data_IF_054718768052
#
_entry.id   IF_054718768052
#
_cell.length_a   1.000
_cell.length_b   1.000
_cell.length_c   1.000
_cell.angle_alpha   90.00
_cell.angle_beta   90.00
_cell.angle_gamma   90.00
#
_symmetry.space_group_name_H-M   'P 1'
#
loop_
_entity.id
_entity.type
_entity.pdbx_description
1 polymer ?
#
# COMPACT_ATOMS: atom_id res chain seq x y z
N UNK A 1 17.58 -24.02 -3.42
CA UNK A 1 17.98 -24.60 -3.18
C UNK A 1 17.92 -24.66 -1.05
N UNK A 2 16.96 -25.57 -0.74
CA UNK A 2 17.13 -25.29 0.19
C UNK A 2 18.08 -25.15 1.64
N UNK A 3 17.56 -24.37 2.36
CA UNK A 3 19.50 -23.55 3.12
C UNK A 3 19.22 -24.47 4.24
N UNK A 4 20.26 -25.03 4.83
CA UNK A 4 20.88 -25.82 5.95
C UNK A 4 20.60 -24.94 7.03
N UNK A 5 19.69 -25.24 8.12
CA UNK A 5 19.41 -24.65 9.00
C UNK A 5 20.55 -24.83 10.31
N UNK A 6 21.82 -23.79 10.78
CA UNK A 6 22.51 -23.94 11.30
C UNK A 6 22.50 -23.66 12.37
N UNK A 7 22.13 -23.53 13.71
CA UNK A 7 22.51 -24.34 15.30
C UNK A 7 24.22 -23.79 15.93
N UNK A 8 24.44 -23.11 16.41
CA UNK A 8 25.63 -22.77 17.55
C UNK A 8 25.75 -23.05 18.82
N UNK A 9 26.29 -23.86 19.21
CA UNK A 9 26.38 -24.81 20.73
C UNK A 9 27.78 -23.92 21.52
N UNK A 10 27.39 -22.81 22.39
CA UNK A 10 28.64 -22.90 23.49
C UNK A 10 28.75 -23.45 24.41
N UNK A 11 29.16 -24.30 24.78
CA UNK A 11 28.96 -24.88 26.39
C UNK A 11 30.37 -25.11 26.27
N UNK A 12 31.22 -25.13 27.63
CA UNK A 12 32.37 -25.41 27.69
C UNK A 12 32.51 -26.93 28.04
N UNK A 13 31.68 -27.87 28.25
CA UNK A 13 31.30 -28.87 28.34
C UNK A 13 30.91 -29.85 26.70
N UNK A 14 32.03 -30.56 26.21
CA UNK A 14 31.60 -31.03 24.98
C UNK A 14 30.76 -31.80 24.64
N UNK A 15 30.30 -32.73 25.86
CA UNK A 15 29.11 -33.56 26.11
C UNK A 15 27.79 -33.03 25.59
N UNK A 16 27.86 -32.04 25.99
CA UNK A 16 26.61 -30.83 25.58
C UNK A 16 26.19 -30.82 23.94
N UNK A 17 27.64 -30.79 23.69
CA UNK A 17 27.31 -30.00 22.11
C UNK A 17 26.86 -31.49 21.52
N UNK A 18 27.83 -32.30 21.77
CA UNK A 18 27.60 -33.90 21.14
C UNK A 18 26.25 -34.41 21.15
N UNK A 19 25.63 -34.01 22.21
CA UNK A 19 24.18 -34.76 22.37
C UNK A 19 22.92 -33.43 21.71
N UNK A 20 23.38 -32.21 21.97
CA UNK A 20 22.20 -31.47 20.91
C UNK A 20 22.82 -31.51 19.27
N UNK A 21 24.17 -31.79 19.11
CA UNK A 21 24.42 -32.58 17.69
C UNK A 21 23.71 -33.53 17.29
N UNK A 22 23.20 -34.70 17.92
CA UNK A 22 22.84 -35.90 17.77
C UNK A 22 20.97 -35.40 17.45
N UNK A 23 20.24 -35.22 18.43
CA UNK A 23 18.60 -34.57 18.64
C UNK A 23 19.18 -33.37 17.22
N UNK A 24 19.67 -32.57 17.09
CA UNK A 24 19.07 -31.61 15.67
C UNK A 24 19.34 -32.38 14.87
N UNK A 25 20.51 -33.20 14.68
CA UNK A 25 20.84 -33.90 13.27
C UNK A 25 19.72 -35.14 12.65
N UNK A 26 18.71 -35.23 13.83
CA UNK A 26 17.63 -35.99 13.69
C UNK A 26 16.46 -35.12 12.78
N UNK A 27 16.99 -33.98 12.85
CA UNK A 27 15.84 -32.82 12.48
C UNK A 27 16.40 -31.59 11.38
N UNK A 28 17.40 -32.71 10.41
CA UNK A 28 18.11 -31.56 9.27
C UNK A 28 18.68 -30.92 9.59
N UNK A 29 18.91 -30.29 11.00
CA UNK A 29 19.61 -28.98 11.90
C UNK A 29 21.04 -29.76 12.12
N UNK A 30 22.14 -28.28 11.23
CA UNK A 30 23.42 -28.44 11.14
C UNK A 30 23.93 -28.06 12.53
N UNK A 31 24.29 -28.53 13.99
CA UNK A 31 25.23 -27.84 14.98
C UNK A 31 26.35 -27.91 14.94
N UNK A 32 27.05 -26.62 14.69
CA UNK A 32 28.31 -26.30 15.15
C UNK A 32 28.43 -26.32 16.71
N UNK A 33 29.78 -26.41 17.28
CA UNK A 33 30.09 -26.25 18.63
C UNK A 33 31.38 -25.20 18.70
N UNK A 34 31.39 -24.77 20.13
CA UNK A 34 32.22 -23.57 20.69
C UNK A 34 32.36 -24.38 22.59
N UNK A 35 33.46 -24.69 22.40
CA UNK A 35 33.90 -24.46 24.10
C UNK A 35 34.14 -23.30 25.12
N UNK A 36 33.95 -22.02 24.44
CA UNK A 36 34.28 -20.88 25.09
C UNK A 36 33.52 -19.88 24.41
N UNK A 37 33.25 -18.47 25.11
CA UNK A 37 33.01 -17.13 24.54
C UNK A 37 33.54 -16.88 23.28
N UNK A 38 34.72 -16.76 23.61
CA UNK A 38 35.39 -16.49 22.42
C UNK A 38 35.65 -17.29 20.72
N UNK A 39 35.31 -18.43 21.11
CA UNK A 39 35.61 -19.89 20.20
C UNK A 39 33.84 -19.10 19.54
N UNK A 40 32.91 -18.92 20.40
CA UNK A 40 31.54 -18.75 19.95
C UNK A 40 31.37 -17.49 19.32
N UNK A 41 32.04 -16.30 19.74
CA UNK A 41 32.02 -15.32 18.95
C UNK A 41 32.92 -15.76 17.83
N UNK A 42 34.18 -16.02 17.58
CA UNK A 42 34.98 -16.36 16.39
C UNK A 42 34.27 -17.15 15.45
N UNK A 43 33.45 -18.15 15.83
CA UNK A 43 32.32 -19.01 14.56
C UNK A 43 31.35 -18.14 14.14
N UNK A 44 30.53 -17.48 15.02
CA UNK A 44 29.73 -16.33 14.38
C UNK A 44 29.86 -15.48 13.39
N UNK A 45 31.26 -15.03 13.81
CA UNK A 45 31.88 -13.97 12.85
C UNK A 45 32.57 -15.06 11.07
N UNK A 46 32.78 -16.34 11.99
CA UNK A 46 33.59 -16.59 10.39
C UNK A 46 32.68 -17.41 9.58
N UNK A 47 31.06 -18.05 10.11
CA UNK A 47 30.08 -19.09 9.59
C UNK A 47 28.88 -18.12 10.07
N UNK A 48 27.65 -18.65 9.07
CA UNK A 48 26.35 -18.47 8.70
C UNK A 48 25.79 -18.96 10.08
N UNK A 49 25.22 -18.58 11.04
CA UNK A 49 24.20 -19.09 12.39
C UNK A 49 23.19 -18.68 11.98
N UNK A 50 21.92 -19.92 12.48
CA UNK A 50 20.68 -19.14 12.64
C UNK A 50 20.04 -19.27 13.90
N UNK A 51 20.92 -19.68 15.00
CA UNK A 51 20.20 -19.49 16.18
C UNK A 51 21.57 -20.10 17.30
N UNK A 52 21.84 -19.63 18.20
CA UNK A 52 22.70 -19.55 18.88
C UNK A 52 21.91 -20.24 19.99
N UNK A 53 22.62 -21.56 20.77
CA UNK A 53 22.19 -21.84 22.38
C UNK A 53 23.74 -21.71 23.09
N UNK A 54 23.50 -21.40 24.15
CA UNK A 54 24.80 -21.06 24.83
C UNK A 54 24.61 -20.68 26.37
N UNK A 55 25.30 -21.57 27.31
CA UNK A 55 25.83 -21.68 28.46
C UNK A 55 25.76 -20.49 29.40
N UNK A 56 25.42 -20.60 30.50
CA UNK A 56 25.33 -19.56 31.42
C UNK A 56 26.74 -19.06 32.27
N UNK A 57 27.25 -20.31 32.35
CA UNK A 57 28.46 -20.45 33.12
C UNK A 57 29.51 -21.43 32.39
N UNK A 58 30.54 -21.24 32.31
CA UNK A 58 31.55 -21.53 31.48
C UNK A 58 33.00 -21.81 32.07
N UNK A 59 32.84 -21.72 33.37
CA UNK A 59 34.04 -22.13 34.56
C UNK A 59 33.40 -22.91 35.59
N UNK A 60 34.10 -23.91 35.93
CA UNK A 60 33.65 -24.66 36.64
C UNK A 60 33.40 -23.98 38.27
N UNK A 61 34.00 -22.78 38.69
CA UNK A 61 34.09 -22.30 39.76
C UNK A 61 33.06 -21.19 39.90
N UNK A 62 32.43 -20.98 39.03
CA UNK A 62 31.45 -19.66 38.91
C UNK A 62 29.65 -20.02 38.94
N UNK A 63 28.85 -19.92 39.65
CA UNK A 63 27.48 -20.45 39.70
C UNK A 63 27.04 -19.01 39.30
N UNK A 64 27.41 -17.72 39.18
CA UNK A 64 27.10 -16.36 39.10
C UNK A 64 26.46 -16.37 37.88
N UNK A 65 26.59 -16.79 36.69
CA UNK A 65 25.45 -16.48 35.39
C UNK A 65 26.39 -15.60 34.80
N UNK A 66 27.24 -14.93 35.15
CA UNK A 66 27.87 -13.29 34.37
C UNK A 66 28.82 -13.27 33.54
N UNK A 67 29.21 -14.64 33.04
CA UNK A 67 29.83 -14.81 31.89
C UNK A 67 28.72 -15.42 31.20
N UNK A 68 27.88 -16.09 30.87
CA UNK A 68 26.70 -16.18 29.80
C UNK A 68 25.82 -14.92 29.81
N UNK A 69 26.00 -13.94 30.32
CA UNK A 69 24.91 -12.82 30.19
C UNK A 69 26.04 -11.59 29.36
N UNK A 70 27.34 -11.76 29.93
CA UNK A 70 28.06 -10.83 28.99
C UNK A 70 28.48 -11.34 27.64
N UNK A 71 28.36 -12.94 27.26
CA UNK A 71 28.03 -13.11 25.82
C UNK A 71 26.87 -13.06 25.52
N UNK A 72 25.85 -13.21 25.78
CA UNK A 72 24.35 -12.56 24.76
C UNK A 72 24.47 -11.17 24.71
N UNK A 73 25.29 -10.46 25.90
CA UNK A 73 25.34 -8.83 25.59
C UNK A 73 26.12 -8.63 24.27
N UNK A 74 27.04 -9.23 24.49
CA UNK A 74 28.26 -9.18 22.96
C UNK A 74 27.71 -9.98 21.96
N UNK A 75 26.55 -10.94 21.76
CA UNK A 75 25.98 -11.52 20.58
C UNK A 75 24.56 -10.26 20.26
N UNK A 76 23.89 -9.80 21.17
CA UNK A 76 23.19 -8.74 20.86
C UNK A 76 23.87 -7.40 19.94
N UNK A 77 25.16 -7.06 20.77
CA UNK A 77 25.59 -5.97 20.31
C UNK A 77 26.09 -6.25 18.56
N UNK A 78 26.72 -7.48 18.44
CA UNK A 78 26.88 -7.73 17.33
C UNK A 78 26.06 -8.07 16.23
N UNK A 79 24.92 -9.22 16.17
CA UNK A 79 24.03 -9.34 15.94
C UNK A 79 22.18 -9.28 16.38
N UNK A 80 21.63 -8.50 16.30
CA UNK A 80 20.78 -7.65 16.86
C UNK A 80 19.35 -8.52 16.50
N UNK A 81 19.59 -9.17 15.44
CA UNK A 81 18.44 -10.21 15.56
C UNK A 81 18.44 -11.36 15.55
N UNK A 82 19.82 -12.05 15.84
CA UNK A 82 20.39 -13.06 16.31
C UNK A 82 19.21 -13.94 17.54
N UNK A 83 18.36 -15.49 17.51
CA UNK A 83 17.89 -15.93 18.39
C UNK A 83 18.49 -16.44 19.11
N UNK A 84 18.73 -16.00 20.58
CA UNK A 84 19.72 -16.54 21.49
C UNK A 84 18.47 -17.45 22.64
N UNK A 85 19.07 -18.83 22.73
CA UNK A 85 18.49 -19.71 23.49
C UNK A 85 19.92 -20.09 24.95
N UNK A 86 19.43 -19.57 26.20
CA UNK A 86 20.65 -19.63 27.55
C UNK A 86 19.90 -21.23 27.85
N UNK A 87 21.02 -21.74 28.06
CA UNK A 87 20.91 -23.11 29.21
C UNK A 87 21.61 -22.57 30.34
N UNK A 88 21.05 -23.26 30.98
CA UNK A 88 21.58 -22.84 33.14
C UNK A 88 21.03 -23.97 33.81
N UNK A 89 21.90 -24.48 34.52
CA UNK A 89 21.75 -25.06 35.78
C UNK A 89 20.86 -24.90 36.76
N UNK A 90 20.33 -23.48 37.04
CA UNK A 90 19.72 -22.74 37.80
C UNK A 90 18.27 -22.57 37.70
N UNK A 91 17.27 -22.38 38.22
CA UNK A 91 15.99 -22.46 38.55
C UNK A 91 15.38 -21.30 39.14
N UNK A 92 16.04 -19.77 38.91
CA UNK A 92 15.73 -18.68 39.58
C UNK A 92 15.12 -17.74 38.40
N UNK A 93 13.80 -17.55 38.96
CA UNK A 93 12.72 -17.13 38.18
C UNK A 93 12.52 -15.53 37.67
N UNK A 94 13.71 -15.15 38.72
CA UNK A 94 14.17 -13.55 38.53
C UNK A 94 14.93 -13.25 37.55
N UNK A 95 16.07 -13.69 37.15
CA UNK A 95 17.02 -13.69 36.15
C UNK A 95 16.52 -14.33 34.98
N UNK A 96 15.75 -15.42 34.74
CA UNK A 96 15.15 -15.77 33.57
C UNK A 96 14.31 -14.65 32.74
N UNK A 97 13.40 -14.18 33.79
CA UNK A 97 12.60 -12.41 33.00
C UNK A 97 13.51 -11.40 32.75
N UNK A 98 14.80 -11.35 33.56
CA UNK A 98 15.79 -9.94 33.57
C UNK A 98 16.28 -10.65 32.34
N UNK A 99 16.44 -11.81 31.33
CA UNK A 99 17.36 -11.90 30.19
C UNK A 99 15.88 -12.21 28.87
N UNK A 100 14.95 -12.20 29.20
CA UNK A 100 14.23 -12.20 28.73
C UNK A 100 13.87 -10.92 28.10
N UNK A 101 13.64 -9.91 29.08
CA UNK A 101 13.24 -8.48 28.61
C UNK A 101 14.61 -7.70 28.10
N UNK A 102 16.21 -8.40 28.32
CA UNK A 102 17.21 -7.84 27.68
C UNK A 102 17.60 -8.47 26.14
N UNK A 103 16.14 -9.38 25.45
CA UNK A 103 15.80 -9.69 24.42
C UNK A 103 16.22 -10.73 24.45
N UNK A 104 16.46 -12.53 24.88
CA UNK A 104 16.89 -13.75 25.37
C UNK A 104 15.41 -13.99 24.20
N UNK A 105 15.26 -14.82 23.32
CA UNK A 105 14.74 -15.88 22.63
C UNK A 105 13.73 -16.43 23.24
N UNK A 106 14.77 -17.70 24.26
CA UNK A 106 13.60 -18.38 25.43
C UNK A 106 15.40 -19.03 26.16
N UNK A 107 14.87 -19.48 27.21
CA UNK A 107 15.51 -19.95 28.68
C UNK A 107 15.57 -21.08 29.07
N UNK A 108 16.18 -22.31 29.04
CA UNK A 108 16.29 -23.12 29.35
C UNK A 108 16.86 -24.55 30.60
N UNK A 109 16.06 -24.86 31.63
CA UNK A 109 16.74 -25.06 32.50
C UNK A 109 18.06 -26.34 31.88
N UNK A 110 18.86 -26.68 32.62
CA UNK A 110 19.92 -28.45 32.51
C UNK A 110 19.10 -29.34 33.77
N UNK A 111 18.51 -30.70 33.40
CA UNK A 111 18.42 -31.22 32.50
C UNK A 111 17.26 -30.65 31.59
N UNK A 112 17.70 -30.88 30.34
CA UNK A 112 16.52 -30.57 29.43
C UNK A 112 15.31 -31.36 28.88
N UNK A 113 13.93 -30.75 28.69
CA UNK A 113 13.51 -32.06 27.81
C UNK A 113 13.78 -32.12 26.48
N UNK A 114 14.01 -32.83 25.79
CA UNK A 114 14.38 -32.63 24.16
C UNK A 114 13.02 -32.48 23.60
N UNK A 115 12.27 -32.67 23.92
CA UNK A 115 10.63 -32.20 22.73
C UNK A 115 10.31 -30.74 23.18
N UNK A 116 10.48 -30.12 24.14
CA UNK A 116 10.40 -29.11 24.59
C UNK A 116 11.63 -28.25 23.89
N UNK A 117 12.88 -28.11 23.81
CA UNK A 117 13.86 -27.61 23.44
C UNK A 117 14.09 -27.93 21.67
N UNK A 118 13.30 -28.84 21.37
CA UNK A 118 13.80 -28.81 20.20
C UNK A 118 12.25 -28.22 19.55
N UNK A 119 11.04 -28.38 19.69
CA UNK A 119 10.17 -27.01 19.76
C UNK A 119 10.67 -25.87 19.74
N UNK A 120 11.25 -25.34 20.65
CA UNK A 120 11.56 -23.90 20.85
C UNK A 120 12.51 -23.46 19.73
N UNK A 121 13.55 -24.28 19.52
CA UNK A 121 14.92 -24.53 18.16
C UNK A 121 13.73 -24.23 16.85
N UNK A 122 13.16 -25.36 16.94
CA UNK A 122 12.14 -25.00 15.18
C UNK A 122 11.28 -23.68 14.79
N UNK A 123 10.44 -23.27 16.03
CA UNK A 123 10.06 -22.66 16.20
C UNK A 123 10.56 -21.00 15.83
N UNK A 124 12.34 -20.69 16.58
CA UNK A 124 12.74 -19.74 16.46
C UNK A 124 13.62 -19.75 15.16
N UNK A 125 13.90 -20.64 14.16
CA UNK A 125 14.37 -20.69 13.20
C UNK A 125 13.43 -20.56 12.04
N UNK A 126 12.36 -20.72 12.24
CA UNK A 126 10.99 -20.77 11.33
C UNK A 126 10.71 -19.16 11.41
N UNK A 127 10.65 -18.56 12.91
CA UNK A 127 10.46 -16.96 12.61
C UNK A 127 11.65 -16.47 12.27
N UNK A 128 12.65 -16.54 12.18
CA UNK A 128 13.96 -16.09 11.86
C UNK A 128 14.46 -15.99 10.33
N UNK A 129 13.79 -17.03 10.04
CA UNK A 129 13.65 -17.70 8.46
C UNK A 129 12.82 -16.66 8.03
N UNK A 130 11.88 -16.19 8.17
CA UNK A 130 10.63 -15.41 7.63
C UNK A 130 11.33 -14.04 7.81
N UNK A 131 11.58 -13.85 8.96
CA UNK A 131 12.21 -12.19 9.29
C UNK A 131 13.17 -11.77 8.22
N UNK A 132 14.15 -12.79 8.06
CA UNK A 132 15.50 -12.37 6.94
C UNK A 132 14.68 -12.75 5.58
N UNK A 133 13.48 -13.55 5.35
CA UNK A 133 13.10 -13.50 3.45
C UNK A 133 12.49 -11.91 3.69
N UNK A 134 11.48 -12.00 4.46
CA UNK A 134 10.75 -10.32 4.47
C UNK A 134 11.86 -9.22 4.12
N UNK A 135 13.28 -9.06 5.01
CA UNK A 135 13.91 -8.32 4.81
C UNK A 135 14.57 -8.33 3.43
N UNK A 136 15.09 -9.71 2.91
CA UNK A 136 15.71 -9.65 1.92
C UNK A 136 14.50 -9.44 0.62
N UNK A 137 13.38 -9.63 0.64
CA UNK A 137 12.61 -8.93 0.04
C UNK A 137 11.79 -7.58 -0.12
N UNK A 138 12.11 -7.04 0.93
CA UNK A 138 11.99 -5.38 0.69
C UNK A 138 13.59 -4.62 0.30
N UNK A 139 14.91 -5.05 0.52
CA UNK A 139 16.40 -5.28 0.38
C UNK A 139 15.92 -4.95 -1.65
N UNK A 140 15.64 -6.09 -2.00
CA UNK A 140 15.47 -6.54 -3.66
C UNK A 140 14.42 -5.39 -4.07
N UNK A 141 13.01 -4.98 -3.85
CA UNK A 141 12.19 -4.09 -4.22
C UNK A 141 12.71 -2.41 -3.80
N UNK A 142 13.51 -2.49 -3.11
CA UNK A 142 14.17 -1.14 -2.85
C UNK A 142 15.14 -1.33 -4.38
N UNK A 143 16.16 -2.04 -4.64
CA UNK A 143 17.14 -1.61 -5.28
C UNK A 143 16.28 -2.04 -6.84
N UNK A 144 15.07 -2.20 -7.04
CA UNK A 144 14.14 -2.43 -8.33
C UNK A 144 13.51 -1.36 -8.66
N UNK A 145 13.24 -0.70 -7.43
CA UNK A 145 12.62 0.94 -7.89
C UNK A 145 13.69 1.71 -7.68
N UNK A 146 15.04 1.52 -7.11
CA UNK A 146 15.92 2.48 -7.50
C UNK A 146 16.50 2.08 -8.64
N UNK A 147 16.52 1.29 -9.68
CA UNK A 147 17.38 0.79 -10.51
C UNK A 147 15.93 1.72 -11.42
N UNK A 148 14.48 1.62 -11.44
CA UNK A 148 13.66 1.99 -12.13
C UNK A 148 14.02 3.61 -12.10
N UNK A 149 14.17 4.10 -10.91
CA UNK A 149 14.05 5.51 -10.98
C UNK A 149 15.17 6.29 -11.49
N UNK A 150 16.11 5.49 -11.76
CA UNK A 150 17.54 5.78 -12.68
C UNK A 150 17.27 5.89 -14.07
N UNK A 151 16.68 4.88 -14.54
CA UNK A 151 16.46 4.63 -16.02
C UNK A 151 15.26 5.51 -16.05
N UNK A 152 14.53 5.97 -15.53
CA UNK A 152 13.27 6.73 -16.10
C UNK A 152 12.62 8.21 -15.17
N UNK A 153 12.27 8.89 -15.62
CA UNK A 153 11.64 9.96 -15.13
C UNK A 153 9.98 9.59 -14.41
N UNK A 154 10.18 9.45 -13.31
CA UNK A 154 8.83 8.69 -12.21
C UNK A 154 7.91 9.97 -12.05
N UNK A 155 8.60 10.83 -12.17
CA UNK A 155 7.43 12.51 -12.10
C UNK A 155 6.88 12.78 -10.45
N UNK A 156 8.40 12.38 -10.10
CA UNK A 156 7.74 12.22 -8.18
C UNK A 156 6.85 11.63 -7.72
N UNK A 157 6.49 10.65 -8.43
CA UNK A 157 5.33 9.63 -7.99
C UNK A 157 6.32 9.19 -6.63
N UNK A 158 5.43 8.74 -4.97
CA UNK A 158 5.81 7.87 -4.30
C UNK A 158 4.54 6.78 -4.28
N UNK A 159 5.36 5.73 -3.81
CA UNK A 159 4.65 4.08 -3.94
C UNK A 159 5.86 3.63 -3.65
N UNK A 160 5.18 2.63 -2.45
CA UNK A 160 5.74 1.33 -2.17
C UNK A 160 5.17 -0.18 -2.32
N UNK A 161 3.75 -0.02 -2.09
CA UNK A 161 3.10 -1.44 -2.44
C UNK A 161 3.41 -1.83 -3.77
N UNK A 162 3.17 -3.47 -4.08
CA UNK A 162 3.57 -4.02 -5.11
C UNK A 162 2.76 -3.72 -6.38
N UNK A 163 1.61 -3.13 -6.35
CA UNK A 163 0.04 -3.04 -7.06
C UNK A 163 0.76 -1.78 -8.21
N UNK A 164 1.19 -0.64 -7.58
CA UNK A 164 1.56 1.01 -7.72
C UNK A 164 3.05 0.16 -8.53
N UNK A 165 3.75 -0.39 -7.93
CA UNK A 165 5.10 -0.92 -8.52
C UNK A 165 4.51 -1.40 -10.06
N UNK A 166 4.01 -2.30 -9.96
CA UNK A 166 3.55 -2.96 -11.35
C UNK A 166 2.43 -1.89 -12.32
N UNK A 167 1.69 -1.03 -11.95
CA UNK A 167 1.13 0.18 -12.59
C UNK A 167 2.31 0.91 -13.30
N UNK A 168 3.48 1.40 -12.05
CA UNK A 168 4.57 2.24 -12.87
C UNK A 168 5.48 1.52 -13.99
N UNK A 169 5.91 0.53 -13.26
CA UNK A 169 6.85 -0.04 -14.26
C UNK A 169 6.14 -0.63 -15.80
N UNK A 170 4.78 -0.98 -15.60
CA UNK A 170 4.24 -1.15 -17.05
C UNK A 170 3.94 0.52 -17.58
N UNK A 171 3.83 1.76 -17.24
CA UNK A 171 3.49 3.00 -17.48
C UNK A 171 5.02 2.86 -18.19
N UNK A 172 6.07 2.96 -17.57
CA UNK A 172 7.56 3.10 -18.40
C UNK A 172 7.84 2.26 -19.43
N UNK A 173 6.97 1.10 -19.24
CA UNK A 173 7.11 -0.19 -20.42
C UNK A 173 7.09 0.33 -21.71
N UNK A 174 5.56 1.03 -21.50
CA UNK A 174 4.65 1.61 -22.40
C UNK A 174 5.04 2.31 -22.94
N UNK A 175 5.78 3.55 -22.28
CA UNK A 175 6.05 4.70 -22.54
C UNK A 175 6.79 5.05 -24.26
N UNK A 176 7.47 4.26 -24.57
CA UNK A 176 8.13 3.86 -25.78
C UNK A 176 7.52 3.65 -26.86
N UNK A 177 6.12 3.12 -26.66
CA UNK A 177 5.15 2.64 -27.99
C UNK A 177 4.03 3.47 -28.23
N UNK A 178 4.05 3.85 -29.44
CA UNK A 178 3.58 4.55 -29.89
C UNK A 178 1.88 4.57 -29.84
N UNK A 179 1.32 3.53 -28.82
CA UNK A 179 0.14 3.56 -28.88
C UNK A 179 -1.07 3.56 -28.03
N UNK A 180 -1.92 4.21 -28.37
CA UNK A 180 -3.90 4.28 -26.95
C UNK A 180 -2.96 4.05 -25.40
N UNK A 181 -3.38 4.68 -24.45
CA UNK A 181 -2.99 3.42 -22.99
C UNK A 181 -4.81 4.56 -22.23
N UNK A 182 -5.39 3.09 -21.40
CA UNK A 182 -6.02 3.30 -21.02
C UNK A 182 -5.56 3.30 -19.38
N UNK A 183 -5.86 4.39 -18.18
CA UNK A 183 -5.63 3.99 -17.29
C UNK A 183 -6.80 3.96 -16.71
N UNK A 184 -7.47 3.32 -15.63
CA UNK A 184 -8.21 2.84 -14.98
C UNK A 184 -8.18 2.92 -13.54
N UNK A 185 -9.35 3.40 -12.55
CA UNK A 185 -9.35 3.37 -11.28
C UNK A 185 -10.04 4.31 -10.94
N UNK A 186 -11.00 4.38 -9.72
CA UNK A 186 -11.09 5.33 -8.77
C UNK A 186 -10.27 6.61 -9.08
N UNK A 187 -11.79 7.63 -8.43
CA UNK A 187 -11.19 9.25 -8.40
C UNK A 187 -9.94 9.48 -7.60
N UNK A 188 -9.51 10.56 -7.39
CA UNK A 188 -8.24 10.66 -7.10
C UNK A 188 -6.93 9.85 -6.70
N UNK A 189 -6.95 8.76 -7.23
CA UNK A 189 -5.56 7.84 -7.42
C UNK A 189 -4.34 7.89 -7.74
N UNK A 190 -4.52 8.81 -8.57
CA UNK A 190 -3.00 9.94 -8.98
C UNK A 190 -3.12 9.22 -10.62
N UNK A 191 -4.20 8.63 -11.27
CA UNK A 191 -4.07 8.71 -13.26
C UNK A 191 -3.13 9.53 -13.81
N UNK A 192 -3.57 10.66 -13.48
CA UNK A 192 -2.82 12.08 -14.24
C UNK A 192 -0.94 12.01 -13.88
N UNK A 193 -0.74 11.44 -12.76
CA UNK A 193 0.66 11.07 -12.49
C UNK A 193 1.00 9.96 -13.62
N UNK A 194 0.39 9.04 -13.38
CA UNK A 194 1.00 7.86 -14.65
C UNK A 194 0.80 8.28 -15.82
N UNK A 195 -0.45 9.21 -16.25
CA UNK A 195 0.17 9.80 -17.47
C UNK A 195 1.37 10.55 -18.07
N UNK A 196 1.33 11.76 -16.98
CA UNK A 196 2.71 12.14 -16.87
C UNK A 196 4.06 11.37 -16.82
N UNK A 197 3.75 10.10 -16.27
CA UNK A 197 5.29 8.99 -16.63
C UNK A 197 5.15 8.41 -17.78
N UNK A 198 4.28 8.02 -18.65
CA UNK A 198 3.68 7.83 -19.97
C UNK A 198 4.44 8.94 -20.66
N UNK A 199 3.91 10.12 -20.24
CA UNK A 199 4.86 11.25 -21.56
C UNK A 199 6.10 11.47 -21.55
N UNK A 200 6.61 11.32 -20.27
CA UNK A 200 8.11 11.90 -19.82
C UNK A 200 9.34 10.78 -20.81
N UNK A 201 8.73 9.50 -20.62
CA UNK A 201 9.55 8.63 -20.71
C UNK A 201 8.96 8.21 -22.18
N UNK A 202 8.29 8.99 -23.00
CA UNK A 202 7.84 8.51 -24.47
C UNK A 202 9.00 9.79 -25.44
N UNK A 203 8.86 8.76 -27.10
CA UNK A 203 9.51 9.83 -27.95
C UNK A 203 8.96 11.10 -28.12
N UNK A 204 7.94 11.62 -27.45
CA UNK A 204 7.33 12.62 -27.97
C UNK A 204 7.29 13.65 -26.14
N UNK A 205 8.96 13.29 -25.20
CA UNK A 205 8.08 14.01 -24.13
C UNK A 205 8.94 15.23 -24.60
N UNK A 206 9.30 15.56 -25.79
CA UNK A 206 10.03 17.53 -25.43
C UNK A 206 8.48 17.78 -26.34
N UNK A 207 7.60 17.08 -26.59
CA UNK A 207 6.23 18.11 -27.14
C UNK A 207 5.84 18.54 -26.07
N UNK A 208 4.55 19.04 -26.31
CA UNK A 208 3.56 19.75 -24.88
C UNK A 208 2.51 18.23 -24.52
N UNK A 209 2.34 18.09 -23.16
CA UNK A 209 1.56 18.06 -22.45
C UNK A 209 0.51 18.43 -21.90
N UNK A 210 -0.77 18.14 -22.83
CA UNK A 210 -2.03 18.38 -22.85
C UNK A 210 -3.46 17.98 -22.09
N UNK A 211 -3.34 18.64 -20.99
CA UNK A 211 -4.22 17.56 -20.02
C UNK A 211 -5.73 18.12 -20.17
N UNK A 212 -6.87 17.17 -20.45
CA UNK A 212 -8.15 18.28 -20.59
C UNK A 212 -9.24 16.89 -19.59
N UNK A 213 -10.20 17.40 -18.79
CA UNK A 213 -11.37 16.82 -18.17
C UNK A 213 -12.40 16.78 -18.87
N UNK A 214 -12.95 15.55 -19.39
CA UNK A 214 -14.33 14.93 -20.16
C UNK A 214 -15.27 15.49 -19.63
N UNK A 215 -15.36 15.84 -18.40
CA UNK A 215 -16.39 15.59 -17.32
C UNK A 215 -17.05 17.47 -16.84
N UNK A 216 -15.88 18.04 -16.93
CA UNK A 216 -15.72 19.07 -16.61
C UNK A 216 -16.22 20.28 -16.92
N UNK A 217 -16.69 19.90 -18.42
CA UNK A 217 -17.76 21.29 -19.21
C UNK A 217 -18.82 20.53 -19.73
N UNK A 218 -20.29 20.89 -19.95
CA UNK A 218 -21.31 20.97 -21.16
C UNK A 218 -20.42 20.14 -22.24
N UNK A 219 -21.87 19.10 -22.83
CA UNK A 219 -21.48 18.59 -24.04
C UNK A 219 -21.10 18.88 -24.93
N UNK A 220 -21.81 20.09 -25.33
CA UNK A 220 -21.21 21.18 -26.46
C UNK A 220 -19.95 21.50 -26.55
N UNK A 221 -19.65 22.56 -25.17
CA UNK A 221 -18.20 22.75 -25.16
C UNK A 221 -17.09 22.00 -25.15
N UNK A 222 -17.55 20.63 -24.31
CA UNK A 222 -16.07 19.86 -24.53
C UNK A 222 -15.63 19.23 -25.83
N UNK A 223 -16.72 19.33 -27.05
CA UNK A 223 -15.94 19.29 -28.28
C UNK A 223 -15.27 20.33 -29.08
N UNK A 224 -16.11 21.61 -28.67
CA UNK A 224 -15.37 22.76 -29.36
C UNK A 224 -14.30 23.20 -28.38
N UNK A 225 -13.84 22.44 -26.99
CA UNK A 225 -12.80 22.49 -26.41
C UNK A 225 -11.48 21.39 -27.06
N UNK A 226 -11.86 20.35 -27.48
CA UNK A 226 -11.28 19.00 -28.31
C UNK A 226 -10.90 19.87 -29.66
N UNK A 227 -11.76 20.05 -30.29
CA UNK A 227 -11.76 19.89 -31.80
C UNK A 227 -11.17 21.40 -32.22
N UNK A 228 -11.87 22.54 -31.61
CA UNK A 228 -11.78 23.58 -31.94
C UNK A 228 -12.89 24.06 -32.64
N UNK A 229 -13.31 25.20 -32.78
CA UNK A 229 -14.35 25.89 -33.37
C UNK A 229 -13.76 26.68 -34.17
N UNK A 230 -15.09 26.96 -35.24
CA UNK A 230 -15.00 28.87 -35.90
C UNK A 230 -16.18 29.48 -35.54
N UNK A 231 -15.87 30.79 -35.91
CA UNK A 231 -16.72 31.95 -35.33
C UNK A 231 -18.28 31.77 -35.90
N UNK A 232 -19.25 31.77 -35.19
CA UNK A 232 -20.50 31.40 -35.35
C UNK A 232 -20.52 30.06 -35.43
N UNK A 233 -20.20 29.21 -34.80
CA UNK A 233 -20.16 27.37 -35.04
C UNK A 233 -21.24 27.15 -34.03
N UNK A 234 -21.66 27.67 -33.05
CA UNK A 234 -22.86 27.10 -31.97
C UNK A 234 -23.29 29.18 -31.58
N UNK A 235 -24.08 29.08 -30.72
CA UNK A 235 -24.78 30.52 -29.77
C UNK A 235 -23.34 30.35 -29.15
N UNK A 236 -22.91 31.93 -29.19
CA UNK A 236 -21.79 32.29 -28.04
C UNK A 236 -20.36 31.85 -28.78
N UNK A 237 -20.07 31.28 -29.95
CA UNK A 237 -19.02 31.46 -30.56
C UNK A 237 -19.21 32.46 -31.08
N UNK A 238 -18.38 33.43 -30.64
CA UNK A 238 -18.31 35.09 -31.21
C UNK A 238 -16.63 35.13 -31.94
N UNK A 239 -15.64 34.11 -31.66
CA UNK A 239 -14.46 34.23 -32.10
C UNK A 239 -13.85 32.71 -32.41
N UNK A 240 -12.58 32.55 -33.59
CA UNK A 240 -12.27 30.87 -33.65
C UNK A 240 -11.63 30.84 -32.43
N UNK A 241 -11.83 29.38 -31.87
CA UNK A 241 -10.97 28.93 -31.11
C UNK A 241 -10.16 27.37 -31.48
N UNK A 242 -8.66 27.46 -31.03
CA UNK A 242 -8.23 26.36 -31.44
C UNK A 242 -8.17 24.89 -30.79
N UNK A 243 -8.35 24.30 -31.24
CA UNK A 243 -8.65 22.74 -30.38
C UNK A 243 -7.29 22.30 -29.54
N UNK A 244 -7.74 21.36 -28.38
CA UNK A 244 -6.70 20.97 -27.35
C UNK A 244 -5.93 20.02 -28.67
N UNK A 245 -6.59 19.20 -29.56
CA UNK A 245 -5.53 18.59 -30.63
C UNK A 245 -4.69 18.96 -31.50
N UNK A 246 -5.07 20.33 -31.72
CA UNK A 246 -3.79 21.23 -32.64
C UNK A 246 -3.18 21.83 -31.43
N UNK A 247 -3.33 22.11 -30.33
CA UNK A 247 -2.32 22.81 -29.31
C UNK A 247 -1.56 21.21 -28.57
N UNK A 248 -1.81 20.10 -29.10
CA UNK A 248 -0.98 18.97 -28.24
C UNK A 248 -0.53 18.39 -29.67
N UNK A 249 0.16 19.07 -30.83
CA UNK A 249 0.30 18.56 -31.72
C UNK A 249 1.88 18.29 -31.91
N UNK A 250 2.73 16.56 -32.14
CA UNK A 250 3.82 16.53 -31.62
C UNK A 250 3.95 16.39 -30.35
N UNK A 251 2.63 16.42 -29.53
CA UNK A 251 2.93 15.75 -27.81
C UNK A 251 2.39 14.92 -27.19
N UNK A 252 1.59 14.78 -26.53
CA UNK A 252 0.70 13.94 -25.85
C UNK A 252 -1.18 14.90 -24.93
N UNK A 253 -2.12 14.21 -25.63
CA UNK A 253 -3.27 14.66 -25.08
C UNK A 253 -3.38 13.59 -24.21
N UNK A 254 -3.69 14.20 -23.19
CA UNK A 254 -4.01 13.34 -21.70
C UNK A 254 -6.30 13.62 -21.53
N UNK A 255 -6.79 12.49 -21.71
CA UNK A 255 -8.29 12.81 -21.46
C UNK A 255 -8.66 12.08 -20.45
N UNK A 256 -8.56 12.90 -19.61
CA UNK A 256 -9.62 12.31 -18.20
C UNK A 256 -10.76 12.38 -18.04
N UNK A 257 -11.51 11.21 -17.40
CA UNK A 257 -13.32 10.99 -17.48
C UNK A 257 -13.65 10.80 -18.61
N UNK A 258 -13.28 10.15 -19.86
CA UNK A 258 -13.26 9.99 -20.69
C UNK A 258 -14.75 8.91 -21.10
N UNK A 259 -15.23 8.46 -20.09
CA UNK A 259 -16.50 7.73 -20.44
C UNK A 259 -17.40 9.10 -20.37
N UNK A 260 -17.48 10.48 -19.93
CA UNK A 260 -18.03 11.59 -19.79
C UNK A 260 -18.26 11.87 -21.43
N UNK A 261 -17.23 11.93 -22.63
CA UNK A 261 -17.38 12.40 -23.92
C UNK A 261 -18.47 12.10 -24.51
N UNK A 262 -19.26 12.91 -24.91
CA UNK A 262 -20.72 12.92 -26.22
C UNK A 262 -20.81 11.80 -27.14
N UNK A 263 -21.78 11.38 -27.08
CA UNK A 263 -20.95 10.18 -28.27
C UNK A 263 -21.08 11.23 -29.70
N UNK A 264 -20.94 12.47 -30.00
CA UNK A 264 -20.95 13.08 -31.07
C UNK A 264 -19.25 13.46 -30.84
N UNK A 265 -18.74 13.47 -29.42
CA UNK A 265 -17.15 13.87 -29.44
C UNK A 265 -16.70 12.36 -29.55
N UNK A 266 -16.89 11.10 -29.30
CA UNK A 266 -16.89 9.92 -29.15
C UNK A 266 -16.33 9.38 -30.76
N UNK A 267 -17.37 10.25 -31.88
CA UNK A 267 -16.90 9.76 -33.24
C UNK A 267 -16.19 10.33 -33.68
N UNK A 268 -15.72 11.70 -33.30
CA UNK A 268 -14.94 12.38 -33.86
C UNK A 268 -13.80 12.11 -33.28
N UNK A 269 -13.14 11.50 -32.09
CA UNK A 269 -12.26 11.10 -31.34
C UNK A 269 -11.71 10.07 -32.21
N UNK A 270 -12.92 9.06 -32.37
CA UNK A 270 -12.35 8.12 -33.29
C UNK A 270 -11.78 7.79 -34.68
N UNK A 271 -12.20 8.92 -35.68
CA UNK A 271 -11.34 9.58 -36.87
C UNK A 271 -10.03 10.36 -36.04
N UNK A 272 -9.77 11.15 -34.86
CA UNK A 272 -8.38 11.19 -34.95
C UNK A 272 -7.82 9.91 -34.88
N UNK A 273 -8.06 9.26 -33.87
CA UNK A 273 -7.32 7.77 -33.43
C UNK A 273 -6.94 6.76 -34.27
N UNK A 274 -7.63 6.95 -35.98
CA UNK A 274 -7.42 6.18 -37.32
C UNK A 274 -6.53 6.99 -37.90
N UNK A 275 -7.14 8.04 -38.16
CA UNK A 275 -6.14 8.90 -39.59
C UNK A 275 -5.43 9.92 -39.05
N UNK A 276 -5.33 10.31 -37.60
CA UNK A 276 -4.89 11.58 -37.20
C UNK A 276 -5.99 13.17 -37.87
N UNK A 277 -6.86 12.82 -38.39
CA UNK A 277 -7.63 13.86 -38.81
C UNK A 277 -8.53 14.49 -38.30
N UNK A 278 -9.27 15.65 -38.26
CA UNK A 278 -10.63 16.24 -37.73
C UNK A 278 -10.53 17.84 -38.73
N UNK A 279 -12.12 18.01 -38.07
CA UNK A 279 -12.55 19.01 -38.38
C UNK A 279 -13.27 19.97 -36.89
N UNK A 280 -12.57 21.16 -37.06
CA UNK A 280 -13.29 22.10 -35.98
C UNK A 280 -14.78 22.05 -36.21
N UNK A 281 -15.41 22.54 -35.08
CA UNK A 281 -16.95 22.82 -35.10
C UNK A 281 -16.96 23.95 -36.10
N UNK A 282 -18.31 23.76 -37.07
CA UNK A 282 -18.68 24.87 -38.14
C UNK A 282 -17.87 24.96 -38.86
N UNK A 283 -16.89 24.00 -39.13
CA UNK A 283 -15.77 24.34 -40.45
C UNK A 283 -15.64 22.60 -41.17
N UNK A 284 -15.66 22.80 -42.81
CA UNK A 284 -15.84 21.29 -43.28
C UNK A 284 -14.03 21.36 -43.93
N UNK A 285 -13.27 22.39 -43.35
CA UNK A 285 -11.69 22.12 -43.52
C UNK A 285 -11.36 21.25 -42.13
N UNK A 286 -10.29 19.94 -43.07
CA UNK A 286 -9.70 18.82 -42.20
C UNK A 286 -8.50 19.47 -41.85
N UNK A 287 -8.56 18.92 -40.83
CA UNK A 287 -7.19 19.35 -39.92
C UNK A 287 -6.43 18.18 -39.74
N UNK A 288 -5.00 17.85 -39.53
CA UNK A 288 -4.04 17.43 -39.53
C UNK A 288 -3.22 17.10 -38.20
N UNK A 289 -3.11 16.14 -37.42
CA UNK A 289 -2.22 16.25 -36.05
C UNK A 289 -1.58 14.84 -35.67
N UNK A 290 -0.40 14.91 -35.37
CA UNK A 290 0.33 13.47 -35.02
C UNK A 290 -0.14 13.88 -33.65
N UNK A 291 -0.80 13.56 -32.46
CA UNK A 291 -0.84 13.54 -30.86
C UNK A 291 -0.66 12.04 -30.75
N UNK A 292 -0.26 11.23 -29.69
CA UNK A 292 -0.07 10.47 -29.04
C UNK A 292 -1.57 11.04 -27.79
N UNK A 293 -2.32 9.69 -27.93
CA UNK A 293 -3.42 10.18 -27.01
C UNK A 293 -3.55 8.96 -25.47
N UNK A 294 -3.39 9.54 -23.99
CA UNK A 294 -3.59 8.87 -23.10
C UNK A 294 -4.71 8.86 -22.47
N UNK A 295 -5.68 8.14 -22.46
CA UNK A 295 -7.33 8.37 -21.43
C UNK A 295 -7.33 7.62 -20.17
N UNK A 296 -8.18 8.61 -19.39
CA UNK A 296 -8.19 8.10 -18.04
C UNK A 296 -10.12 8.16 -17.82
N UNK A 297 -9.88 7.03 -16.87
CA UNK A 297 -11.30 6.46 -16.37
C UNK A 297 -11.96 6.09 -15.08
N UNK A 298 -12.76 6.71 -14.47
CA UNK A 298 -13.20 5.71 -13.15
C UNK A 298 -14.34 4.75 -13.78
N UNK A 299 -15.15 4.46 -14.82
CA UNK A 299 -16.25 4.65 -14.80
C UNK A 299 -15.68 3.28 -15.53
N UNK A 300 -16.49 2.22 -15.24
CA UNK A 300 -17.19 0.76 -15.89
C UNK A 300 -17.36 0.72 -17.49
N UNK A 301 -16.67 1.36 -18.10
CA UNK A 301 -16.30 1.43 -19.93
C UNK A 301 -17.73 0.33 -20.29
N UNK A 302 -17.50 -0.83 -20.03
CA UNK A 302 -18.35 -2.47 -20.75
C UNK A 302 -19.65 -2.03 -20.33
N UNK A 303 -19.95 -1.46 -18.77
CA UNK A 303 -21.63 -1.27 -19.16
C UNK A 303 -22.14 -0.17 -19.22
N UNK A 304 -21.36 0.83 -19.64
CA UNK A 304 -21.61 1.98 -20.78
C UNK A 304 -21.15 1.41 -21.99
N UNK A 305 -21.10 0.86 -22.37
CA UNK A 305 -21.74 0.64 -24.10
C UNK A 305 -22.64 -0.48 -24.05
N UNK A 306 -22.74 -1.15 -23.18
CA UNK A 306 -23.91 -2.36 -22.72
C UNK A 306 -25.42 -1.47 -22.98
N UNK A 307 -24.92 -0.26 -21.80
CA UNK A 307 -26.28 0.94 -22.20
C UNK A 307 -26.26 1.87 -23.28
N UNK A 308 -25.63 1.85 -24.47
CA UNK A 308 -25.40 2.23 -25.66
C UNK A 308 -24.75 4.26 -25.47
N UNK A 309 -24.30 4.58 -23.84
CA UNK A 309 -23.67 5.31 -24.08
C UNK A 309 -22.68 5.41 -24.41
N UNK A 310 -21.71 4.97 -24.60
CA UNK A 310 -20.17 4.27 -25.01
C UNK A 310 -19.88 3.84 -25.96
N UNK A 311 -19.09 4.09 -27.10
CA UNK A 311 -18.97 3.53 -28.26
C UNK A 311 -18.10 2.39 -28.08
N UNK A 312 -18.49 1.11 -28.57
CA UNK A 312 -17.50 -0.30 -28.55
C UNK A 312 -16.22 -0.18 -29.09
N UNK A 313 -16.23 0.29 -31.04
CA UNK A 313 -14.65 0.85 -32.08
C UNK A 313 -14.06 1.57 -30.82
N UNK A 314 -14.53 2.70 -30.15
CA UNK A 314 -13.90 3.82 -29.70
C UNK A 314 -12.77 2.95 -28.55
N UNK A 315 -13.81 2.51 -27.58
CA UNK A 315 -13.26 1.36 -26.40
C UNK A 315 -12.20 0.30 -27.38
N UNK A 316 -12.29 -0.35 -28.06
CA UNK A 316 -10.78 -1.09 -28.54
C UNK A 316 -9.92 -0.06 -29.04
N UNK A 317 -10.10 0.69 -29.56
CA UNK A 317 -8.93 1.59 -29.72
C UNK A 317 -8.05 2.08 -28.83
N UNK A 318 -9.15 2.70 -27.35
CA UNK A 318 -8.51 3.62 -26.61
C UNK A 318 -7.94 2.56 -25.98
N UNK A 319 -8.49 0.73 -25.13
CA UNK A 319 -7.70 0.15 -24.64
C UNK A 319 -6.69 -0.89 -25.56
N UNK A 320 -5.76 -0.04 -25.75
CA UNK A 320 -4.96 -1.35 -26.64
C UNK A 320 -4.07 -1.54 -25.38
N UNK A 321 -3.77 -1.10 -24.14
CA UNK A 321 -2.90 -0.85 -23.46
C UNK A 321 -3.96 -0.69 -22.39
N UNK A 322 -3.86 -1.50 -21.03
CA UNK A 322 -4.95 -0.57 -19.40
C UNK A 322 -3.84 -0.90 -18.49
N UNK A 323 -3.81 0.22 -18.19
CA UNK A 323 -3.45 0.00 -16.37
C UNK A 323 -4.12 1.04 -15.50
N UNK A 324 -4.22 -0.48 -14.64
CA UNK A 324 -5.21 -0.63 -13.31
C UNK A 324 -4.68 0.33 -12.42
N UNK A 325 -5.51 1.35 -11.82
CA UNK A 325 -4.80 1.80 -10.58
C UNK A 325 -5.80 1.68 -9.45
N UNK A 326 -5.14 0.77 -8.34
CA UNK A 326 -6.11 0.50 -7.12
C UNK A 326 -6.40 1.68 -6.02
N UNK A 327 -7.25 0.98 -5.63
CA UNK A 327 -8.18 2.47 -4.81
C UNK A 327 -7.02 2.17 -3.43
N UNK A 328 -6.49 3.50 -3.12
CA UNK A 328 -6.08 3.85 -1.45
C UNK A 328 -5.92 2.69 -0.95
N UNK A 329 -6.89 2.36 -0.38
CA UNK A 329 -7.18 1.43 0.98
C UNK A 329 -7.19 -0.09 0.25
N UNK A 330 -6.85 -0.13 -1.04
CA UNK A 330 -6.15 -1.42 -1.46
C UNK A 330 -4.77 -1.45 -1.18
N UNK A 331 -3.79 -0.48 -1.09
CA UNK A 331 -2.80 -0.45 -1.22
C UNK A 331 -2.23 0.39 0.09
N UNK A 332 -2.15 -0.11 1.42
CA UNK A 332 -2.03 0.45 2.66
C UNK A 332 -0.38 0.69 2.98
N UNK A 333 0.30 0.16 2.09
CA UNK A 333 2.16 0.40 2.22
C UNK A 333 1.98 1.84 1.46
N UNK A 334 1.69 2.44 0.51
CA UNK A 334 2.16 3.82 0.06
C UNK A 334 0.98 4.80 0.74
N UNK A 335 0.13 4.86 2.24
CA UNK A 335 -0.27 5.53 2.81
C UNK A 335 0.21 6.39 3.55
N UNK A 336 1.54 5.96 4.39
CA UNK A 336 2.42 6.53 5.33
C UNK A 336 3.75 7.23 4.67
N UNK A 337 4.01 6.64 3.63
CA UNK A 337 4.89 7.55 2.18
C UNK A 337 4.64 8.72 1.95
N UNK A 338 2.99 8.37 1.32
CA UNK A 338 2.94 9.56 1.28
C UNK A 338 2.38 10.54 1.80
N UNK A 339 2.20 10.11 3.03
CA UNK A 339 1.72 11.02 4.43
C UNK A 339 3.14 12.29 4.56
N UNK A 340 4.10 11.33 4.43
CA UNK A 340 5.61 11.53 4.90
C UNK A 340 5.74 12.55 3.96
N UNK A 341 5.49 12.21 2.49
CA UNK A 341 6.07 12.98 1.36
C UNK A 341 5.00 14.26 1.42
N UNK A 342 3.74 14.35 1.89
CA UNK A 342 2.98 15.63 1.74
C UNK A 342 3.26 16.33 3.18
N UNK A 343 3.35 16.28 4.77
CA UNK A 343 3.53 16.75 5.65
C UNK A 343 5.20 17.50 5.32
N UNK A 344 6.04 16.91 4.14
CA UNK A 344 7.64 17.44 4.40
C UNK A 344 8.48 17.07 4.76
N UNK A 345 9.81 17.74 5.10
CA UNK A 345 10.75 17.04 6.36
C UNK A 345 10.28 17.52 7.45
N UNK A 346 9.82 18.62 7.92
CA UNK A 346 9.63 19.05 9.37
C UNK A 346 8.48 18.66 9.88
N UNK A 347 7.69 17.97 9.88
CA UNK A 347 6.69 17.79 10.03
C UNK A 347 7.01 15.78 10.48
N UNK A 348 6.73 15.54 11.24
CA UNK A 348 6.18 14.11 12.18
C UNK A 348 5.33 13.38 12.23
N UNK A 349 4.78 12.42 11.96
CA UNK A 349 3.50 11.88 12.28
C UNK A 349 3.82 11.17 14.01
N UNK A 350 3.05 10.82 15.01
CA UNK A 350 2.98 10.45 16.07
C UNK A 350 2.04 9.18 15.83
N UNK A 351 2.66 8.07 16.85
CA UNK A 351 1.84 6.80 16.53
C UNK A 351 0.75 6.63 16.21
N UNK A 352 -0.30 7.80 17.06
CA UNK A 352 -1.63 7.57 16.98
C UNK A 352 -1.92 7.78 15.98
N UNK A 353 -1.75 9.09 15.34
CA UNK A 353 -1.73 9.38 13.97
C UNK A 353 -1.30 8.76 12.69
N UNK A 354 -0.60 8.13 12.75
CA UNK A 354 -0.23 6.53 11.82
C UNK A 354 -1.01 5.56 11.74
N UNK A 355 -1.66 5.33 12.84
CA UNK A 355 -2.59 3.89 13.03
C UNK A 355 -3.95 5.08 12.29
N UNK A 356 -4.43 6.24 12.60
CA UNK A 356 -5.45 6.69 12.51
C UNK A 356 -5.57 6.55 10.60
N UNK A 357 -4.35 7.20 10.30
CA UNK A 357 -4.40 7.15 8.80
C UNK A 357 -4.13 5.46 7.99
N UNK A 358 -3.78 4.42 8.97
CA UNK A 358 -4.08 3.34 8.01
C UNK A 358 -5.52 2.72 8.87
N UNK A 359 -5.93 2.92 9.26
CA UNK A 359 -7.32 2.78 9.44
C UNK A 359 -8.18 3.54 8.97
N UNK A 360 -7.87 4.56 8.07
CA UNK A 360 -8.76 5.05 7.36
C UNK A 360 -9.16 4.75 5.62
N UNK A 361 -10.68 4.65 5.80
CA UNK A 361 -11.06 4.13 4.44
C UNK A 361 -10.56 4.45 3.22
N UNK A 362 -10.55 5.84 3.27
CA UNK A 362 -10.07 7.06 2.04
C UNK A 362 -10.76 6.87 0.51
N UNK A 363 -12.05 6.99 1.22
CA UNK A 363 -12.79 7.20 -0.25
C UNK A 363 -12.64 7.76 -1.41
N UNK A 364 -11.99 9.39 -1.45
CA UNK A 364 -11.16 9.99 -1.83
C UNK A 364 -9.76 10.02 -2.03
N UNK A 365 -9.36 8.57 -2.36
CA UNK A 365 -8.07 8.08 -2.55
C UNK A 365 -7.14 9.15 -2.27
N UNK A 366 -5.79 9.15 -2.77
CA UNK A 366 -4.72 10.30 -2.79
C UNK A 366 -4.97 11.95 -2.83
N UNK A 367 -5.97 12.44 -3.36
CA UNK A 367 -6.61 13.13 -3.08
C UNK A 367 -6.98 14.07 -2.03
N UNK A 368 -7.80 13.05 -1.19
CA UNK A 368 -8.13 13.16 0.31
C UNK A 368 -7.00 12.95 0.99
N UNK A 369 -6.41 12.17 1.15
CA UNK A 369 -5.51 11.99 1.84
C UNK A 369 -4.07 13.34 1.67
N UNK A 370 -4.02 13.55 0.78
CA UNK A 370 -3.28 15.40 0.80
C UNK A 370 -3.93 16.25 1.03
N UNK A 371 -5.11 16.18 0.94
CA UNK A 371 -6.11 17.51 1.64
C UNK A 371 -5.89 17.13 2.90
N UNK A 372 -6.20 16.33 3.48
CA UNK A 372 -6.22 16.36 5.29
C UNK A 372 -5.16 16.52 5.78
N UNK A 373 -3.58 15.69 5.12
CA UNK A 373 -2.53 16.35 5.37
C UNK A 373 -1.50 18.00 5.58
N UNK A 374 -2.45 18.62 4.23
CA UNK A 374 -2.04 20.15 3.75
C UNK A 374 -2.81 20.90 4.67
N UNK A 375 -4.07 20.31 5.00
CA UNK A 375 -4.73 20.84 6.35
C UNK A 375 -3.98 21.02 7.44
N UNK A 376 -3.53 19.48 8.31
CA UNK A 376 -2.59 19.36 9.49
C UNK A 376 -1.67 20.03 9.19
N UNK A 377 -0.67 20.13 8.50
CA UNK A 377 0.30 21.35 7.94
C UNK A 377 0.20 22.53 8.31
N UNK A 378 -1.05 23.30 8.13
CA UNK A 378 -1.64 24.30 8.12
C UNK A 378 -1.38 25.11 9.48
N UNK A 379 -2.18 23.75 10.38
CA UNK A 379 -2.90 24.08 11.69
C UNK A 379 -1.58 23.54 13.12
N UNK A 380 -0.52 22.60 12.71
CA UNK A 380 0.19 22.05 13.87
C UNK A 380 1.08 23.11 13.48
N UNK A 381 1.09 23.39 15.07
CA UNK A 381 2.19 24.36 15.27
C UNK A 381 3.63 24.14 16.36
N UNK A 382 3.91 23.04 15.66
CA UNK A 382 4.39 22.21 16.85
C UNK A 382 5.40 20.81 15.82
N UNK A 383 6.48 20.14 15.58
CA UNK A 383 6.98 19.54 15.13
C UNK A 383 6.12 17.65 14.86
N UNK A 384 5.53 17.75 15.22
CA UNK A 384 4.91 16.62 15.63
C UNK A 384 3.35 16.93 14.89
N UNK A 385 2.30 15.91 14.56
CA UNK A 385 1.02 15.59 13.81
C UNK A 385 0.48 14.68 14.73
N UNK A 386 -0.16 14.95 15.41
CA UNK A 386 -1.38 13.54 16.52
C UNK A 386 -2.49 13.29 15.70
N UNK A 387 -3.23 12.33 15.53
CA UNK A 387 -4.46 11.93 14.93
C UNK A 387 -5.57 13.19 14.97
N UNK A 388 -5.60 13.94 16.23
CA UNK A 388 -6.67 15.26 16.57
C UNK A 388 -6.13 16.12 15.58
N UNK A 389 -5.18 16.42 14.92
CA UNK A 389 -4.56 17.26 14.13
C UNK A 389 -5.52 16.74 12.60
N UNK A 390 -5.38 15.56 12.21
CA UNK A 390 -5.95 14.76 11.06
C UNK A 390 -7.45 15.02 10.70
N UNK A 391 -8.11 15.34 11.83
CA UNK A 391 -9.49 15.81 12.40
C UNK A 391 -10.22 14.28 10.81
N UNK A 392 -9.95 13.20 11.06
CA UNK A 392 -10.69 12.39 10.62
C UNK A 392 -11.64 11.82 11.37
N UNK A 393 -13.04 11.53 10.44
CA UNK A 393 -14.11 10.67 11.10
C UNK A 393 -13.75 9.60 11.91
N UNK A 394 -13.83 9.23 12.88
CA UNK A 394 -13.67 8.62 14.00
C UNK A 394 -13.81 7.03 13.26
N UNK A 395 -13.33 5.71 12.73
CA UNK A 395 -13.46 4.86 11.98
C UNK A 395 -15.02 4.16 12.64
N UNK A 396 -15.69 4.36 11.91
CA UNK A 396 -16.93 3.76 11.66
C UNK A 396 -16.76 2.54 12.56
N UNK A 397 -16.90 2.06 13.51
CA UNK A 397 -16.40 0.53 14.54
C UNK A 397 -17.42 -0.58 13.64
N UNK A 398 -16.67 -1.36 13.59
CA UNK A 398 -17.11 -2.71 13.19
C UNK A 398 -18.62 -2.77 13.73
N UNK A 399 -19.83 -2.15 14.07
CA UNK A 399 -21.29 -2.10 14.34
C UNK A 399 -22.19 -1.45 14.02
N UNK A 400 -21.98 -0.92 12.46
CA UNK A 400 -23.40 -0.58 11.44
C UNK A 400 -23.47 -1.73 11.15
N UNK A 401 -24.50 -2.70 11.40
CA UNK A 401 -25.11 -3.62 10.90
C UNK A 401 -26.16 -2.55 9.94
N UNK A 402 -25.32 -3.24 8.60
CA UNK A 402 -26.08 -2.54 7.30
C UNK A 402 -27.69 -1.61 7.59
N UNK A 403 -27.70 -0.59 7.69
CA UNK A 403 -28.98 0.21 7.78
C UNK A 403 -30.08 -0.58 6.69
N UNK A 404 -29.69 -1.23 5.62
CA UNK A 404 -30.65 -1.85 4.83
C UNK A 404 -31.23 -3.00 5.55
N UNK A 405 -30.64 -4.00 6.66
CA UNK A 405 -30.72 -5.37 6.95
C UNK A 405 -31.61 -5.42 8.27
N UNK A 406 -32.02 -4.02 8.69
CA UNK A 406 -33.20 -3.84 9.94
C UNK A 406 -34.34 -4.56 9.58
N UNK A 407 -34.80 -5.26 9.98
CA UNK A 407 -36.56 -5.66 9.18
C UNK A 407 -37.31 -4.96 10.32
N UNK A 408 -38.62 -5.03 9.79
CA UNK A 408 -39.78 -4.62 10.88
C UNK A 408 -39.77 -5.49 12.18
N UNK A 409 -39.48 -6.63 11.99
CA UNK A 409 -39.64 -7.62 13.41
C UNK A 409 -38.03 -7.49 14.23
N UNK A 410 -37.18 -7.15 13.52
CA UNK A 410 -36.07 -6.91 14.41
C UNK A 410 -36.26 -5.29 15.22
N UNK A 411 -37.21 -4.46 14.91
CA UNK A 411 -37.11 -3.22 15.72
C UNK A 411 -38.07 -3.34 16.81
N UNK A 412 -39.27 -4.44 16.10
CA UNK A 412 -39.76 -4.77 17.16
C UNK A 412 -39.57 -5.57 18.36
N UNK A 413 -38.88 -6.50 18.41
CA UNK A 413 -37.99 -7.27 19.14
C UNK A 413 -37.41 -6.16 20.08
N UNK A 414 -36.70 -5.28 19.28
CA UNK A 414 -35.82 -4.91 20.61
C UNK A 414 -36.38 -3.89 21.27
N UNK A 415 -37.58 -3.38 20.81
CA UNK A 415 -38.69 -2.22 21.39
C UNK A 415 -39.20 -2.70 23.00
N UNK A 416 -39.59 -4.09 22.43
CA UNK A 416 -40.44 -5.05 23.48
C UNK A 416 -39.55 -5.35 24.69
N UNK A 417 -37.84 -5.79 24.05
CA UNK A 417 -37.27 -6.40 25.35
C UNK A 417 -36.58 -4.94 25.93
N UNK A 418 -36.55 -3.96 25.40
CA UNK A 418 -36.71 -2.62 26.22
C UNK A 418 -38.05 -1.60 26.51
N UNK A 419 -38.53 -2.65 26.51
CA UNK A 419 -39.83 -1.77 27.60
C UNK A 419 -40.63 -0.51 26.76
N UNK A 420 -40.19 -0.71 25.48
CA UNK A 420 -40.66 0.49 24.71
C UNK A 420 -40.13 1.83 25.10
N UNK A 421 -38.58 1.78 26.07
CA UNK A 421 -38.07 2.88 25.16
C UNK A 421 -36.92 3.09 24.37
N UNK A 422 -37.10 3.66 23.78
CA UNK A 422 -36.74 4.39 22.30
C UNK A 422 -35.42 4.37 22.22
N UNK A 423 -34.85 5.01 23.37
CA UNK A 423 -33.38 5.47 23.30
C UNK A 423 -32.51 4.22 23.64
N UNK A 424 -32.94 2.79 24.63
CA UNK A 424 -32.56 1.79 25.28
C UNK A 424 -32.69 0.92 23.86
N UNK A 425 -33.61 0.68 23.07
CA UNK A 425 -33.94 -0.19 21.78
C UNK A 425 -32.51 0.21 20.67
N UNK A 426 -32.63 1.62 20.77
CA UNK A 426 -31.81 2.32 19.79
C UNK A 426 -30.23 1.80 20.29
N UNK A 427 -29.72 1.87 21.33
CA UNK A 427 -28.49 1.83 21.94
C UNK A 427 -28.26 0.38 21.52
N UNK A 428 -29.11 -0.97 21.58
CA UNK A 428 -29.09 -2.48 21.39
C UNK A 428 -29.33 -2.95 19.89
N UNK A 429 -29.53 -1.96 18.96
CA UNK A 429 -29.24 -2.21 17.82
C UNK A 429 -28.12 -1.18 17.04
N UNK A 430 -27.33 -0.46 18.19
CA UNK A 430 -26.16 0.05 17.56
C UNK A 430 -26.06 1.52 16.78
N UNK A 431 -28.11 2.18 17.34
CA UNK A 431 -28.32 3.15 16.27
C UNK A 431 -28.36 4.43 17.35
N UNK A 432 -28.35 5.74 16.53
CA UNK A 432 -28.63 6.47 17.41
C UNK A 432 -30.26 6.53 17.30
N UNK A 433 -30.61 7.64 18.70
CA UNK A 433 -32.33 8.03 18.97
C UNK A 433 -32.67 8.15 17.85
N UNK A 434 -32.42 9.39 17.20
CA UNK A 434 -32.95 9.95 15.45
C UNK A 434 -32.71 9.28 14.48
N UNK A 435 -32.27 8.00 14.60
CA UNK A 435 -31.99 7.15 13.41
C UNK A 435 -33.18 6.28 13.36
N UNK A 436 -32.80 5.79 14.74
CA UNK A 436 -34.11 4.70 14.99
C UNK A 436 -35.33 5.37 14.57
N UNK A 437 -35.57 6.05 14.80
CA UNK A 437 -37.29 7.10 14.37
C UNK A 437 -37.18 7.35 13.16
N UNK A 438 -36.28 7.57 12.41
CA UNK A 438 -36.82 7.84 10.77
C UNK A 438 -36.77 5.99 10.44
N UNK A 439 -36.14 5.30 11.01
CA UNK A 439 -36.29 4.00 10.45
C UNK A 439 -37.68 3.39 10.62
N UNK A 440 -37.99 3.55 11.90
CA UNK A 440 -39.47 3.21 12.23
C UNK A 440 -40.75 3.93 11.39
N UNK A 441 -40.29 5.18 11.19
CA UNK A 441 -41.56 6.23 10.13
C UNK A 441 -41.35 5.27 8.64
N UNK A 442 -39.77 4.66 8.08
CA UNK A 442 -40.05 3.84 7.01
C UNK A 442 -40.57 2.63 7.15
N UNK A 443 -40.42 2.20 8.25
CA UNK A 443 -41.45 0.62 8.37
C UNK A 443 -42.76 0.74 8.76
N UNK A 444 -43.59 2.02 8.74
CA UNK A 444 -44.80 1.87 8.82
C UNK A 444 -45.23 2.04 10.32
N UNK A 445 -44.05 1.86 11.29
CA UNK A 445 -44.64 1.90 12.87
C UNK A 445 -44.72 3.17 13.57
N UNK A 446 -46.02 3.54 14.45
CA UNK A 446 -46.08 4.63 14.84
C UNK A 446 -45.87 4.88 16.24
N UNK A 447 -45.02 5.81 16.30
CA UNK A 447 -44.40 6.03 17.91
C UNK A 447 -45.36 5.82 18.68
#
# INVERSE_FOLDING_TARGET
MSHMRTVLVIDDNPAVGTALGMLFGLHDITTLTALSPQAGLATLAAQRVDLVIADMNFSADTTSGHEGVALFRDIRARHPDMPVILLTAWTHLESAVQLVKAGAADYVAKPWDNDRLLSAVENLLELSESVRETARLHLEREQQRASLAKAHDLCGVVYESRAMAAAVELACRVARAEVPVLITGPNGTGKERIAAIVHANSSVRAGPFIAVNCGALPAELIEAELFGAEAGAFTGANRARVGRFESADGGTLFLDEIGNLPLSGQVKLLRVLESGQFEPLGSSRTRTTRVRVISATNAELPQMIRQGVFREDLYYRLNTIEIPLPALAARPADILPLAQHFLGPELTLSDDARQALLQHGWPGNVRELRNVLERARLLVSGGEVKAADLNLPAPKGQGTTDEEGLTRATVEASLRAAGGNVSRAAASLGLSRQALYRRMERLGMRS
#
